data_IF_351345719520
#
_entry.id   IF_351345719520
#
_cell.length_a   1.000
_cell.length_b   1.000
_cell.length_c   1.000
_cell.angle_alpha   90.00
_cell.angle_beta   90.00
_cell.angle_gamma   90.00
#
_symmetry.space_group_name_H-M   'P 1'
#
loop_
_entity.id
_entity.type
_entity.pdbx_description
1 polymer ?
#
# COMPACT_ATOMS: atom_id res chain seq x y z
N UNK A 1 4.38 -11.29 8.08
CA UNK A 1 4.69 -9.79 7.35
C UNK A 1 5.15 -8.84 8.65
N UNK A 2 5.25 -8.52 9.37
CA UNK A 2 5.65 -7.46 10.10
C UNK A 2 7.10 -7.31 9.60
N UNK A 3 7.70 -6.06 9.36
CA UNK A 3 9.18 -6.02 9.69
C UNK A 3 9.85 -6.28 7.99
N UNK A 4 9.20 -6.66 7.05
CA UNK A 4 10.53 -6.66 5.52
C UNK A 4 10.57 -4.97 5.58
N UNK A 5 11.96 -4.85 5.20
CA UNK A 5 12.40 -3.49 5.92
C UNK A 5 12.16 -2.44 4.44
N UNK A 6 11.06 -2.52 4.13
CA UNK A 6 10.86 -1.00 3.11
C UNK A 6 11.76 0.03 3.46
N UNK A 7 12.00 0.21 5.18
CA UNK A 7 13.19 1.78 5.29
C UNK A 7 14.22 1.50 5.44
N UNK A 8 14.71 0.57 5.55
CA UNK A 8 16.27 0.21 5.31
C UNK A 8 17.09 0.61 3.98
N UNK A 9 16.38 1.40 3.24
CA UNK A 9 17.26 2.31 2.04
C UNK A 9 17.46 3.07 2.38
N UNK A 10 17.66 3.67 3.61
CA UNK A 10 18.45 4.80 3.86
C UNK A 10 19.71 4.64 4.56
N UNK A 11 20.72 5.08 4.90
CA UNK A 11 21.69 5.35 5.95
C UNK A 11 21.25 6.47 6.76
N UNK A 12 20.39 7.88 6.37
CA UNK A 12 19.93 8.58 7.30
C UNK A 12 18.90 9.02 6.98
N UNK A 13 17.47 8.37 7.19
CA UNK A 13 16.26 8.88 6.64
C UNK A 13 16.12 10.06 6.81
N UNK A 14 15.40 11.03 5.45
CA UNK A 14 15.03 11.72 5.06
C UNK A 14 13.66 11.52 4.87
N UNK A 15 13.00 12.70 5.47
CA UNK A 15 11.50 12.83 5.83
C UNK A 15 10.92 12.41 3.89
N UNK A 16 11.50 12.93 3.08
CA UNK A 16 11.37 13.28 1.54
C UNK A 16 11.27 11.65 1.02
N UNK A 17 12.30 10.65 1.53
CA UNK A 17 12.50 9.79 1.23
C UNK A 17 11.33 8.16 1.81
N UNK A 18 11.48 8.96 3.23
CA UNK A 18 10.03 7.45 3.74
C UNK A 18 8.62 8.53 3.22
N UNK A 19 8.32 9.97 2.76
CA UNK A 19 7.21 9.90 1.89
C UNK A 19 7.15 9.29 0.84
N UNK A 20 8.33 9.22 -0.07
CA UNK A 20 8.64 8.15 -1.35
C UNK A 20 7.83 6.79 -1.20
N UNK A 21 8.47 6.32 -0.05
CA UNK A 21 8.90 4.69 -0.30
C UNK A 21 7.64 4.25 0.67
N UNK A 22 5.75 5.16 1.43
CA UNK A 22 5.38 5.04 1.57
C UNK A 22 4.17 5.39 0.63
N UNK A 23 4.44 5.99 -0.46
CA UNK A 23 3.91 6.29 -1.66
C UNK A 23 3.80 5.07 -2.33
N UNK A 24 5.01 4.47 -2.55
CA UNK A 24 5.35 3.12 -3.35
C UNK A 24 3.97 2.01 -2.65
N UNK A 25 4.37 1.76 -1.10
CA UNK A 25 3.88 0.92 -0.66
C UNK A 25 2.48 0.63 -0.86
N UNK A 26 1.85 1.94 -0.73
CA UNK A 26 0.38 2.28 -0.60
C UNK A 26 -0.33 1.92 -1.91
N UNK A 27 0.96 2.39 -3.11
CA UNK A 27 0.45 1.89 -4.72
C UNK A 27 -0.25 0.13 -4.09
N UNK A 28 1.40 -0.29 -4.39
CA UNK A 28 1.79 -1.73 -4.00
C UNK A 28 0.45 -2.59 -3.06
N UNK A 29 0.70 -2.28 -2.15
CA UNK A 29 -0.67 -2.99 -1.33
C UNK A 29 -2.03 -2.73 -1.65
N UNK A 30 -2.23 -1.09 -1.94
CA UNK A 30 -3.95 -1.19 -2.60
C UNK A 30 -4.02 -2.09 -4.25
N UNK A 31 -2.94 -1.93 -5.28
CA UNK A 31 -3.17 -2.56 -6.66
C UNK A 31 -2.59 -3.79 -7.18
N UNK A 32 -1.64 -4.03 -6.19
CA UNK A 32 -0.65 -5.21 -6.94
C UNK A 32 -0.87 -6.56 -5.52
N UNK A 33 -1.03 -6.30 -4.54
CA UNK A 33 -1.17 -7.10 -3.32
C UNK A 33 -1.99 -7.93 -3.16
N UNK A 34 -2.63 -9.31 -3.49
CA UNK A 34 -3.80 -9.81 -3.43
C UNK A 34 -3.66 -9.94 -1.62
N UNK A 35 -5.24 -9.87 -1.31
CA UNK A 35 -5.32 -10.30 0.19
C UNK A 35 -6.21 -11.60 0.12
N UNK A 36 -5.23 -12.03 1.47
CA UNK A 36 -5.84 -13.59 1.83
C UNK A 36 -6.48 -13.41 2.48
N UNK A 37 -7.60 -13.25 3.17
CA UNK A 37 -8.96 -12.79 3.65
C UNK A 37 -9.61 -13.87 2.90
N UNK A 38 -10.75 -14.58 3.69
CA UNK A 38 -11.73 -15.48 2.84
C UNK A 38 -12.84 -15.58 2.01
N UNK A 39 -13.19 -13.76 2.33
CA UNK A 39 -14.19 -12.95 1.53
C UNK A 39 -13.49 -12.13 0.15
N UNK A 40 -12.33 -11.87 0.37
CA UNK A 40 -11.39 -11.39 -0.60
C UNK A 40 -11.26 -12.10 -1.77
N UNK A 41 -10.97 -13.60 -1.54
CA UNK A 41 -10.74 -14.19 -3.05
C UNK A 41 -9.66 -13.74 -3.06
N UNK A 42 -8.35 -13.46 -2.66
CA UNK A 42 -7.39 -12.95 -3.20
C UNK A 42 -7.12 -12.19 -4.35
N UNK A 43 -8.21 -11.31 -4.46
CA UNK A 43 -8.30 -9.89 -5.08
C UNK A 43 -7.58 -8.71 -4.06
N UNK A 44 -7.06 -8.06 -5.01
CA UNK A 44 -6.45 -6.85 -4.63
C UNK A 44 -7.46 -5.66 -4.17
N UNK A 45 -7.21 -4.81 -3.09
CA UNK A 45 -7.85 -3.98 -2.18
C UNK A 45 -8.16 -3.28 -3.18
N UNK A 46 -8.21 -2.42 -3.94
CA UNK A 46 -8.64 -1.92 -5.35
C UNK A 46 -9.77 -2.60 -5.98
N UNK A 47 -9.57 -3.75 -6.68
CA UNK A 47 -10.93 -4.71 -6.95
C UNK A 47 -11.94 -5.51 -6.25
N UNK A 48 -11.56 -4.86 -5.00
CA UNK A 48 -12.58 -4.94 -3.61
C UNK A 48 -13.45 -4.09 -3.75
N UNK A 49 -13.34 -3.15 -3.10
CA UNK A 49 -13.52 -1.49 -2.85
C UNK A 49 -14.25 -0.88 -4.02
N UNK A 50 -13.39 -0.66 -5.29
CA UNK A 50 -13.28 -0.17 -6.58
C UNK A 50 -12.28 1.22 -6.73
N UNK A 51 -11.89 1.16 -7.84
CA UNK A 51 -10.94 2.68 -7.61
C UNK A 51 -11.21 4.11 -7.28
N UNK A 52 -12.55 4.31 -7.63
CA UNK A 52 -13.16 5.40 -7.35
C UNK A 52 -13.55 5.62 -5.91
N UNK A 53 -13.97 4.90 -4.81
CA UNK A 53 -14.05 5.00 -3.69
C UNK A 53 -13.05 5.01 -2.68
N UNK A 54 -11.76 4.18 -3.51
CA UNK A 54 -10.65 4.07 -2.78
C UNK A 54 -9.53 5.62 -2.79
N UNK A 55 -9.76 6.17 -3.55
CA UNK A 55 -9.16 7.67 -4.37
C UNK A 55 -10.08 8.20 -3.62
N UNK A 56 -10.99 8.35 -3.64
CA UNK A 56 -12.36 9.92 -3.14
C UNK A 56 -11.64 10.50 -1.84
N UNK A 57 -11.64 11.76 -2.16
CA UNK A 57 -11.35 12.38 -0.63
C UNK A 57 -12.33 12.51 -0.16
N UNK A 58 -12.21 12.38 1.42
CA UNK A 58 -13.20 12.54 2.33
C UNK A 58 -14.16 13.48 2.05
N UNK A 59 -15.24 13.41 2.36
CA UNK A 59 -16.28 15.02 2.42
C UNK A 59 -15.78 15.51 3.71
#
# INVERSE_FOLDING_TARGET
ECWRPAFARYLIPKITGLRLDLDRYLNYYNSDRAHTGRLTKGRTPEAVIGKAKMWSKPK
#
